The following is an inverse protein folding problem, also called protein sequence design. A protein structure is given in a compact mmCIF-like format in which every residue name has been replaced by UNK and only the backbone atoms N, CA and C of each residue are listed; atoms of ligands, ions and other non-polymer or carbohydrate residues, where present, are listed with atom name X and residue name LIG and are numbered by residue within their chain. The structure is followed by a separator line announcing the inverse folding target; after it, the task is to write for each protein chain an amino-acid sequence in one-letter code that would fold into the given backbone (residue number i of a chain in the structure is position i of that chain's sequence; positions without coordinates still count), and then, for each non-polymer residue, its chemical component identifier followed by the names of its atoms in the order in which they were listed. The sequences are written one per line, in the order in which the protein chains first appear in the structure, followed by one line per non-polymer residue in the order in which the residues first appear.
data_IF_649261573376
#
_entry.id   IF_649261573376
#
_cell.length_a   1.000
_cell.length_b   1.000
_cell.length_c   1.000
_cell.angle_alpha   90.00
_cell.angle_beta   90.00
_cell.angle_gamma   90.00
#
_symmetry.space_group_name_H-M   'P 1'
#
loop_
_entity.id
_entity.type
_entity.pdbx_description
1 polymer ?
#
# COMPACT_ATOMS: atom_id res chain seq x y z
N UNK A 1 29.72 -22.32 5.61
CA UNK A 1 28.63 -21.61 6.28
C UNK A 1 29.16 -20.49 7.70
N UNK A 2 29.50 -21.77 8.50
CA UNK A 2 30.16 -21.18 9.73
C UNK A 2 30.98 -19.64 9.68
N UNK A 3 32.06 -20.58 8.51
CA UNK A 3 33.31 -19.67 8.23
C UNK A 3 32.96 -18.63 7.58
N UNK A 4 31.66 -18.12 7.02
CA UNK A 4 30.50 -16.89 6.72
C UNK A 4 30.46 -16.25 7.85
N UNK A 5 30.34 -16.13 8.95
CA UNK A 5 30.41 -15.86 10.03
C UNK A 5 31.25 -15.21 11.25
N UNK A 6 32.74 -15.63 10.62
CA UNK A 6 33.72 -14.97 11.51
C UNK A 6 34.31 -13.83 10.67
N UNK A 7 33.97 -13.26 9.99
CA UNK A 7 34.43 -12.20 9.14
C UNK A 7 35.73 -12.45 8.47
N UNK A 8 36.20 -13.52 8.61
CA UNK A 8 37.62 -13.62 7.78
C UNK A 8 37.33 -14.39 6.24
N UNK A 9 37.40 -13.68 5.39
CA UNK A 9 37.54 -13.86 3.94
C UNK A 9 38.89 -14.98 3.61
N UNK A 10 39.90 -15.40 4.37
CA UNK A 10 40.91 -16.46 4.25
C UNK A 10 40.25 -17.24 4.47
N UNK A 11 39.68 -17.77 5.85
CA UNK A 11 38.88 -18.83 5.80
C UNK A 11 38.03 -19.27 4.97
N UNK A 12 37.30 -18.16 4.34
CA UNK A 12 35.77 -18.37 3.42
C UNK A 12 36.80 -19.00 1.99
N UNK A 13 37.98 -18.54 1.72
CA UNK A 13 38.30 -18.84 0.47
C UNK A 13 38.94 -20.63 0.25
N UNK A 14 39.66 -20.53 1.61
CA UNK A 14 40.25 -21.97 1.79
C UNK A 14 39.15 -22.72 1.64
N UNK A 15 38.04 -22.66 2.10
CA UNK A 15 36.66 -23.25 2.16
C UNK A 15 36.10 -23.78 0.42
N UNK A 16 36.61 -22.36 -0.36
CA UNK A 16 35.84 -22.54 -1.52
C UNK A 16 36.90 -23.11 -2.56
N UNK A 17 38.24 -23.09 -2.19
CA UNK A 17 39.58 -23.19 -2.88
C UNK A 17 39.56 -25.20 -2.55
N UNK A 18 38.63 -25.94 -1.96
CA UNK A 18 38.41 -26.93 -1.06
C UNK A 18 36.77 -27.60 -1.58
N UNK A 19 36.08 -27.33 -2.69
CA UNK A 19 35.21 -27.96 -3.36
C UNK A 19 33.79 -27.06 -2.45
N UNK A 20 34.04 -26.17 -1.34
CA UNK A 20 32.96 -25.42 -1.02
C UNK A 20 31.76 -24.81 -1.84
N UNK A 21 30.72 -25.04 -1.52
CA UNK A 21 29.23 -24.94 -2.63
C UNK A 21 28.70 -23.28 -1.86
N UNK A 22 28.75 -22.73 -2.81
CA UNK A 22 28.50 -20.82 -2.20
C UNK A 22 26.64 -21.24 -2.28
N UNK A 23 25.67 -21.85 -3.28
CA UNK A 23 24.80 -21.65 -3.04
C UNK A 23 24.02 -22.87 -2.20
N UNK A 24 24.69 -23.86 -1.98
CA UNK A 24 24.44 -25.09 -0.80
C UNK A 24 23.43 -24.50 0.42
N UNK A 25 22.26 -25.11 0.34
CA UNK A 25 21.20 -24.71 1.80
C UNK A 25 21.87 -25.40 2.43
N UNK A 26 21.41 -24.63 4.18
CA UNK A 26 21.64 -25.55 5.32
C UNK A 26 20.25 -26.24 5.32
N UNK A 27 19.72 -26.84 6.48
CA UNK A 27 18.28 -27.36 6.74
C UNK A 27 17.33 -26.56 7.07
N UNK A 28 17.10 -25.15 7.00
CA UNK A 28 16.69 -23.89 6.67
C UNK A 28 16.57 -23.57 5.55
N UNK A 29 17.28 -23.62 4.50
CA UNK A 29 17.27 -23.18 2.65
C UNK A 29 18.46 -21.99 3.12
N UNK A 30 18.63 -21.92 3.97
CA UNK A 30 19.98 -20.63 3.95
C UNK A 30 21.47 -20.85 3.44
N UNK A 31 21.35 -20.12 2.58
CA UNK A 31 23.10 -19.97 1.83
C UNK A 31 23.88 -19.39 2.54
N UNK A 32 25.44 -20.09 2.06
CA UNK A 32 26.23 -19.13 2.75
C UNK A 32 26.01 -17.30 2.68
N UNK A 33 25.83 -16.94 1.78
CA UNK A 33 25.13 -16.01 1.60
C UNK A 33 24.43 -14.96 2.73
N UNK A 34 22.96 -15.44 2.95
CA UNK A 34 22.31 -15.59 4.13
C UNK A 34 23.27 -15.52 5.46
N UNK A 35 23.94 -16.70 5.81
CA UNK A 35 24.53 -16.07 6.64
C UNK A 35 25.59 -15.05 6.91
N UNK A 36 26.34 -14.55 5.66
CA UNK A 36 27.27 -13.56 6.07
C UNK A 36 26.94 -12.45 5.83
N UNK A 37 25.46 -11.96 5.77
CA UNK A 37 24.64 -10.93 5.16
C UNK A 37 23.71 -11.01 6.83
N UNK A 38 23.67 -11.63 7.11
CA UNK A 38 22.68 -11.69 8.55
C UNK A 38 23.76 -11.63 9.53
N UNK A 39 24.32 -12.10 9.88
CA UNK A 39 25.38 -11.44 10.95
C UNK A 39 26.35 -9.92 10.82
N UNK A 40 26.24 -9.75 9.64
CA UNK A 40 26.96 -8.59 8.97
C UNK A 40 28.67 -8.17 9.18
N UNK A 41 28.84 -9.57 8.42
CA UNK A 41 30.31 -10.08 7.75
C UNK A 41 30.17 -9.46 6.66
N UNK A 42 31.23 -7.63 6.47
CA UNK A 42 31.33 -6.90 5.53
C UNK A 42 31.90 -7.83 4.37
N UNK A 43 33.13 -8.09 4.76
CA UNK A 43 34.60 -8.49 3.91
C UNK A 43 33.88 -9.75 3.30
N UNK A 44 33.71 -10.40 3.89
CA UNK A 44 33.08 -12.17 3.67
C UNK A 44 31.83 -11.72 2.45
N UNK A 45 30.92 -10.92 2.64
CA UNK A 45 29.98 -10.88 1.57
C UNK A 45 30.20 -10.14 0.64
N UNK A 46 31.05 -8.97 1.09
CA UNK A 46 31.92 -8.46 -0.60
C UNK A 46 32.03 -9.62 -1.40
N UNK A 47 33.19 -10.62 -0.85
CA UNK A 47 33.77 -11.29 -1.52
C UNK A 47 33.02 -12.58 -1.68
N UNK A 48 31.82 -12.92 -1.38
CA UNK A 48 30.76 -13.52 -1.47
C UNK A 48 29.70 -13.29 -2.78
N UNK A 49 29.74 -12.05 -2.57
CA UNK A 49 28.84 -11.25 -3.93
C UNK A 49 30.14 -11.25 -5.22
N UNK A 50 31.36 -11.21 -5.09
CA UNK A 50 32.58 -11.06 -5.94
C UNK A 50 32.05 -12.17 -7.01
N UNK A 51 32.11 -13.59 -6.07
CA UNK A 51 31.88 -14.42 -6.78
C UNK A 51 30.48 -14.78 -7.81
N UNK A 52 29.68 -13.55 -7.46
CA UNK A 52 28.75 -14.22 -8.20
C UNK A 52 27.13 -15.13 -7.90
N UNK A 53 27.77 -14.92 -6.47
CA UNK A 53 26.32 -15.62 -5.91
C UNK A 53 24.89 -15.26 -6.06
N UNK A 54 24.07 -15.73 -6.22
CA UNK A 54 22.38 -15.28 -6.39
C UNK A 54 22.20 -14.66 -4.93
N UNK A 55 21.72 -13.64 -5.05
CA UNK A 55 21.41 -12.45 -4.25
C UNK A 55 19.78 -12.63 -3.38
N UNK A 56 18.99 -13.15 -4.20
CA UNK A 56 17.73 -13.30 -4.34
C UNK A 56 17.19 -14.52 -3.59
N UNK A 57 17.59 -15.71 -3.59
CA UNK A 57 17.69 -17.05 -2.77
C UNK A 57 17.03 -16.46 -1.50
N UNK A 58 15.62 -16.98 -1.80
CA UNK A 58 14.84 -16.93 -0.86
C UNK A 58 14.76 -18.46 0.47
N UNK A 59 15.51 -18.42 1.89
CA UNK A 59 15.20 -19.60 2.63
C UNK A 59 13.38 -19.97 3.03
N UNK A 60 12.67 -19.00 2.51
CA UNK A 60 11.39 -18.86 3.21
C UNK A 60 11.14 -18.26 4.25
N UNK A 61 12.23 -17.10 4.89
CA UNK A 61 12.24 -16.61 6.03
C UNK A 61 12.70 -15.14 5.22
N UNK A 62 13.36 -15.11 4.22
CA UNK A 62 13.76 -13.85 3.53
C UNK A 62 15.02 -14.23 3.07
N UNK A 63 15.45 -13.61 2.17
CA UNK A 63 16.81 -13.31 1.33
C UNK A 63 17.90 -12.78 1.86
N UNK A 64 19.11 -12.57 1.55
CA UNK A 64 19.93 -12.40 2.49
C UNK A 64 19.91 -10.78 2.34
N UNK A 65 19.52 -10.12 1.79
CA UNK A 65 18.79 -8.32 1.76
C UNK A 65 18.31 -8.39 3.14
N UNK A 66 16.88 -9.20 3.34
CA UNK A 66 16.30 -9.19 4.36
C UNK A 66 17.01 -9.62 5.90
N UNK A 67 17.73 -10.49 5.69
CA UNK A 67 18.59 -10.63 6.96
C UNK A 67 19.72 -9.48 7.45
N UNK A 68 20.36 -8.90 6.12
CA UNK A 68 21.24 -7.86 6.60
C UNK A 68 20.27 -6.41 7.27
N UNK A 69 18.81 -6.37 6.54
CA UNK A 69 18.28 -5.32 6.86
C UNK A 69 17.44 -5.65 8.60
N UNK A 70 17.29 -6.65 8.76
CA UNK A 70 17.38 -7.26 10.13
C UNK A 70 18.09 -6.53 11.03
N UNK A 71 19.24 -6.82 11.05
CA UNK A 71 20.50 -6.78 11.78
C UNK A 71 21.31 -5.15 12.10
N UNK A 72 20.66 -4.48 13.46
CA UNK A 72 20.87 -2.94 13.49
C UNK A 72 22.40 -2.54 13.78
N UNK A 73 23.45 -3.52 13.76
CA UNK A 73 24.57 -2.98 14.33
C UNK A 73 25.58 -2.71 13.45
N UNK A 74 25.42 -3.30 12.41
CA UNK A 74 26.64 -4.02 11.27
C UNK A 74 26.77 -3.57 9.58
N UNK A 75 25.12 -3.62 9.59
CA UNK A 75 24.68 -3.58 8.57
C UNK A 75 24.79 -2.83 6.93
N UNK A 76 25.24 -1.27 7.43
CA UNK A 76 25.35 -0.54 6.53
C UNK A 76 26.27 -0.54 5.66
N UNK A 77 27.03 -1.28 5.39
CA UNK A 77 28.52 -1.04 4.12
C UNK A 77 28.16 -2.42 3.05
N UNK A 78 27.17 -2.93 3.44
CA UNK A 78 26.25 -4.68 3.07
C UNK A 78 25.57 -3.97 2.56
N UNK A 79 24.37 -3.05 2.67
CA UNK A 79 22.87 -3.03 2.31
C UNK A 79 23.34 -2.43 0.75
N UNK A 80 24.35 -1.89 0.41
CA UNK A 80 24.71 -0.93 -1.05
C UNK A 80 24.21 -2.03 -1.55
N UNK A 81 25.72 -2.94 -1.70
CA UNK A 81 25.60 -3.86 -3.14
C UNK A 81 24.54 -4.88 -3.00
N UNK A 82 23.79 -5.46 -2.01
CA UNK A 82 22.97 -6.40 -1.80
C UNK A 82 21.60 -5.57 -2.29
N UNK A 83 21.22 -4.25 -1.81
CA UNK A 83 19.96 -3.87 -2.36
C UNK A 83 20.61 -2.87 -3.83
N UNK A 84 21.64 -3.12 -4.67
CA UNK A 84 21.48 -2.61 -5.76
C UNK A 84 20.96 -3.70 -6.66
N UNK A 85 21.20 -4.98 -6.40
CA UNK A 85 20.66 -6.31 -6.49
C UNK A 85 18.84 -7.10 -6.94
N UNK A 86 18.32 -5.93 -6.03
CA UNK A 86 17.08 -6.53 -5.42
C UNK A 86 16.33 -5.89 -3.92
N UNK A 87 16.35 -4.07 -4.49
CA UNK A 87 16.13 -3.48 -3.17
C UNK A 87 14.25 -3.71 -3.21
N UNK A 88 13.71 -4.79 -4.04
CA UNK A 88 12.41 -4.57 -3.63
C UNK A 88 11.46 -5.96 -3.82
N UNK A 89 12.31 -6.95 -3.73
CA UNK A 89 12.34 -8.45 -3.11
C UNK A 89 11.24 -8.13 -2.25
N UNK A 90 9.92 -9.00 -2.33
CA UNK A 90 8.78 -8.86 -1.32
C UNK A 90 8.77 -10.41 -0.63
N UNK A 91 8.78 -10.34 0.64
CA UNK A 91 8.80 -11.51 1.93
C UNK A 91 7.95 -11.79 2.28
N UNK A 92 7.57 -13.12 2.25
CA UNK A 92 6.25 -13.91 2.90
C UNK A 92 4.59 -12.87 2.22
N UNK A 93 5.25 -12.63 1.05
CA UNK A 93 4.44 -11.55 -0.07
C UNK A 93 3.74 -10.27 0.34
N UNK A 94 4.27 -9.77 1.81
CA UNK A 94 3.64 -8.44 2.43
C UNK A 94 5.00 -7.40 2.80
N UNK A 95 6.30 -8.06 2.95
CA UNK A 95 7.49 -6.89 3.53
C UNK A 95 8.61 -7.10 2.84
N UNK A 96 8.64 -5.43 2.61
CA UNK A 96 10.14 -5.18 1.55
C UNK A 96 11.20 -5.05 2.77
N UNK A 97 12.33 -5.22 2.11
CA UNK A 97 13.34 -4.81 2.62
C UNK A 97 13.47 -3.16 3.73
N UNK A 98 12.72 -2.26 3.20
CA UNK A 98 12.61 -0.84 3.13
C UNK A 98 11.21 -1.03 4.57
N UNK A 99 10.63 -1.91 4.44
CA UNK A 99 9.69 -1.93 5.58
C UNK A 99 10.26 -2.93 7.17
N UNK A 100 11.19 -3.55 6.43
CA UNK A 100 12.14 -4.38 7.85
C UNK A 100 13.27 -3.11 8.07
N UNK A 101 13.73 -2.67 7.37
CA UNK A 101 14.54 -1.72 8.18
C UNK A 101 13.77 -0.53 8.71
N UNK A 102 12.97 -0.22 8.61
CA UNK A 102 11.58 0.54 9.50
C UNK A 102 11.55 -0.17 10.57
N UNK A 103 10.85 -1.09 10.68
CA UNK A 103 10.53 -2.05 11.90
C UNK A 103 11.13 -2.19 13.08
N UNK A 104 12.88 -2.33 12.36
CA UNK A 104 13.94 -2.59 13.50
C UNK A 104 14.75 -0.96 13.48
N UNK A 105 14.06 0.15 12.88
CA UNK A 105 14.57 1.58 13.52
C UNK A 105 15.83 1.96 13.18
N UNK A 106 16.21 1.49 11.47
CA UNK A 106 17.49 1.79 11.50
C UNK A 106 17.32 2.87 10.04
N UNK A 107 17.56 4.13 10.95
CA UNK A 107 17.84 5.31 9.51
C UNK A 107 18.30 5.25 8.67
N UNK A 108 19.79 4.99 9.14
CA UNK A 108 20.84 4.39 8.28
C UNK A 108 20.54 3.37 6.69
N UNK A 109 20.25 2.33 7.18
CA UNK A 109 19.31 1.16 6.25
C UNK A 109 18.47 1.55 5.25
N UNK A 110 17.71 2.55 5.66
CA UNK A 110 16.22 3.29 4.82
C UNK A 110 16.63 4.03 4.07
N UNK A 111 17.74 5.29 4.35
CA UNK A 111 19.11 5.93 3.72
C UNK A 111 19.45 5.03 2.60
N UNK A 112 20.11 3.82 2.56
CA UNK A 112 20.36 3.56 1.77
C UNK A 112 19.82 2.35 0.67
N UNK A 113 18.65 2.05 1.37
CA UNK A 113 17.82 0.95 0.49
C UNK A 113 16.99 2.26 -0.08
N UNK A 114 16.79 3.54 -0.02
CA UNK A 114 16.32 4.54 -0.74
C UNK A 114 16.76 4.95 -2.03
N UNK A 115 18.49 5.29 -1.62
CA UNK A 115 19.46 5.55 -2.36
C UNK A 115 19.50 4.18 -3.68
N UNK A 116 19.27 2.85 -2.88
CA UNK A 116 19.43 1.83 -4.11
C UNK A 116 18.00 1.69 -4.69
N UNK A 117 16.87 2.31 -4.88
CA UNK A 117 15.66 2.44 -5.78
C UNK A 117 14.50 1.58 -5.21
N UNK A 118 14.64 1.75 -3.76
CA UNK A 118 13.49 0.78 -3.08
C UNK A 118 12.52 1.69 -3.24
N UNK A 119 11.48 1.07 -3.32
CA UNK A 119 9.66 1.22 -3.84
C UNK A 119 9.26 1.92 -2.43
N UNK A 120 9.31 3.19 -2.03
CA UNK A 120 8.92 4.09 -0.84
C UNK A 120 7.10 3.91 -0.27
N UNK A 121 6.61 3.72 -1.56
CA UNK A 121 5.34 3.26 -1.50
C UNK A 121 4.86 1.63 -1.25
N UNK A 122 5.84 0.71 -1.52
CA UNK A 122 5.64 -0.89 -1.87
C UNK A 122 4.20 -0.77 -2.75
N UNK A 123 4.05 -0.32 -3.60
CA UNK A 123 2.93 -0.81 -4.27
C UNK A 123 2.55 -2.10 -4.63
N UNK A 124 1.26 -2.92 -3.91
CA UNK A 124 1.29 -3.99 -4.18
C UNK A 124 0.51 -4.88 -2.64
N UNK A 125 1.39 -3.77 -1.66
CA UNK A 125 0.98 -3.95 -0.15
C UNK A 125 0.09 -3.52 0.64
N UNK A 126 -0.67 -4.15 1.38
CA UNK A 126 -2.00 -3.45 2.57
C UNK A 126 -0.97 -2.41 3.09
N UNK A 127 0.14 -2.70 3.59
CA UNK A 127 0.78 -1.58 4.55
C UNK A 127 1.83 -1.06 4.19
N UNK A 128 1.72 0.45 3.97
CA UNK A 128 3.27 1.49 2.75
C UNK A 128 3.79 1.35 4.34
N UNK A 129 4.98 2.08 4.23
CA UNK A 129 5.94 2.30 4.77
C UNK A 129 5.91 3.22 5.68
N UNK A 130 4.89 4.12 4.82
CA UNK A 130 4.91 5.73 5.84
C UNK A 130 3.66 5.12 6.67
N UNK A 131 2.31 4.57 5.92
CA UNK A 131 1.52 3.72 7.22
C UNK A 131 2.23 2.76 8.90
N UNK A 132 3.37 2.10 8.57
CA UNK A 132 3.92 1.48 9.07
C UNK A 132 4.20 2.44 10.70
N UNK A 133 5.13 3.50 9.69
CA UNK A 133 5.83 4.75 10.38
C UNK A 133 4.90 5.61 11.37
N UNK A 134 3.49 5.92 10.61
CA UNK A 134 3.11 6.33 11.68
C UNK A 134 2.07 5.50 12.59
N UNK A 135 1.90 4.37 12.57
CA UNK A 135 1.31 3.41 13.30
C UNK A 135 1.84 3.46 14.66
N UNK A 136 3.61 3.58 14.86
CA UNK A 136 4.55 3.75 16.57
C UNK A 136 4.79 5.48 16.64
N UNK A 137 4.40 5.44 17.95
CA UNK A 137 5.02 7.02 17.94
C UNK A 137 6.73 6.85 18.01
N UNK A 138 6.97 7.96 17.91
CA UNK A 138 8.31 8.22 17.63
C UNK A 138 9.23 8.56 16.37
N UNK A 139 8.39 8.13 15.47
CA UNK A 139 8.89 7.97 14.32
C UNK A 139 8.95 8.84 13.39
N UNK A 140 9.16 10.42 13.73
CA UNK A 140 9.15 11.53 13.22
C UNK A 140 10.30 11.43 12.12
N UNK A 141 11.60 11.34 12.29
CA UNK A 141 12.64 11.30 11.94
C UNK A 141 12.35 10.09 10.44
N UNK A 142 11.67 9.01 10.45
CA UNK A 142 11.61 8.02 9.79
C UNK A 142 10.47 8.46 8.65
N UNK A 143 9.40 9.25 9.61
CA UNK A 143 7.93 10.17 8.48
C UNK A 143 8.51 10.97 7.88
N UNK A 144 9.67 11.69 8.06
CA UNK A 144 10.68 12.69 7.41
C UNK A 144 11.32 12.44 6.53
N UNK A 145 11.89 11.14 6.64
CA UNK A 145 12.74 10.66 5.58
C UNK A 145 11.74 9.86 4.48
N UNK A 146 10.63 9.45 4.64
CA UNK A 146 9.83 9.10 3.53
C UNK A 146 9.15 9.75 2.84
N UNK A 147 8.82 10.83 3.23
CA UNK A 147 8.74 12.14 2.82
C UNK A 147 9.29 12.72 1.81
N UNK A 148 9.92 12.61 1.77
CA UNK A 148 11.57 13.56 1.80
C UNK A 148 11.81 12.39 -0.13
N UNK A 149 11.49 11.15 0.52
CA UNK A 149 11.87 10.11 -0.53
C UNK A 149 10.99 9.82 -1.69
N UNK A 150 9.09 11.09 -1.03
CA UNK A 150 8.49 10.72 -2.01
C UNK A 150 6.80 9.94 -1.97
N UNK A 151 7.15 9.05 -0.51
CA UNK A 151 6.31 8.48 0.09
C UNK A 151 4.77 9.08 -0.61
N UNK A 152 3.91 8.89 -0.64
CA UNK A 152 2.59 9.40 -1.06
C UNK A 152 1.65 9.09 0.15
N UNK A 153 1.34 10.32 0.70
CA UNK A 153 0.76 10.41 1.88
C UNK A 153 -0.97 9.78 1.97
N UNK A 154 -1.05 10.00 0.18
CA UNK A 154 -2.78 9.94 0.34
C UNK A 154 -2.91 8.36 0.15
N UNK A 155 -2.50 7.18 0.42
CA UNK A 155 -2.37 5.87 0.45
C UNK A 155 -3.06 5.77 1.78
N UNK A 156 -4.46 5.10 2.09
CA UNK A 156 -4.66 4.62 3.23
C UNK A 156 -4.49 3.19 3.77
N UNK A 157 -4.89 2.80 5.00
CA UNK A 157 -4.24 1.75 5.67
C UNK A 157 -6.18 0.88 5.06
N UNK A 158 -5.90 -0.53 5.23
CA UNK A 158 -7.21 -1.39 5.71
C UNK A 158 -8.69 -0.84 5.80
N UNK A 159 -8.62 0.11 7.03
CA UNK A 159 -9.50 0.99 7.31
C UNK A 159 -10.03 2.34 6.37
N UNK A 160 -9.14 2.41 5.53
CA UNK A 160 -9.42 3.47 4.70
C UNK A 160 -8.87 5.29 5.71
N UNK A 161 -7.71 4.60 6.50
CA UNK A 161 -7.05 5.79 7.24
C UNK A 161 -6.18 6.47 6.88
N UNK A 162 -6.07 7.66 6.62
CA UNK A 162 -4.88 8.17 5.83
C UNK A 162 -3.98 8.26 7.12
N UNK A 163 -2.32 8.29 6.69
CA UNK A 163 -1.81 8.17 7.65
C UNK A 163 -2.04 9.64 8.61
N UNK A 164 -2.23 11.08 8.20
CA UNK A 164 -2.51 12.07 8.77
C UNK A 164 -4.02 12.13 9.81
N UNK A 165 -4.75 10.62 9.50
CA UNK A 165 -5.77 10.32 10.32
C UNK A 165 -5.26 9.62 11.41
N UNK A 166 -4.24 8.64 11.83
CA UNK A 166 -3.81 7.71 12.12
C UNK A 166 -3.13 8.25 13.23
N UNK A 167 -1.87 9.74 12.68
CA UNK A 167 -1.47 10.66 13.93
C UNK A 167 -2.64 11.14 14.71
N UNK A 168 -3.68 11.46 13.94
CA UNK A 168 -4.67 12.48 14.81
C UNK A 168 -5.48 10.96 16.10
N UNK A 169 -5.42 10.11 15.67
CA UNK A 169 -6.06 8.75 16.43
C UNK A 169 -5.34 8.72 17.87
N UNK A 170 -3.86 8.75 17.47
CA UNK A 170 -3.19 8.46 18.67
C UNK A 170 -2.53 9.57 19.20
N UNK A 171 -3.29 10.90 19.23
CA UNK A 171 -3.08 12.11 19.18
C UNK A 171 -1.84 13.08 19.67
N UNK A 172 -1.11 12.55 18.58
CA UNK A 172 0.44 12.80 17.90
C UNK A 172 0.51 14.37 16.61
N UNK A 173 0.44 15.33 17.53
CA UNK A 173 0.04 16.18 17.04
C UNK A 173 1.30 17.27 16.09
N UNK A 174 2.60 16.37 16.63
CA UNK A 174 3.94 16.30 15.21
C UNK A 174 3.27 15.67 14.19
N UNK A 175 3.22 14.59 14.26
CA UNK A 175 3.00 13.89 13.03
C UNK A 175 1.95 14.22 12.13
N UNK A 176 0.66 14.70 12.77
CA UNK A 176 -0.76 15.91 12.37
C UNK A 176 0.26 16.62 11.42
N UNK A 177 1.01 17.85 11.86
CA UNK A 177 1.61 18.86 11.42
C UNK A 177 2.49 18.41 10.56
N UNK A 178 3.49 17.51 10.20
CA UNK A 178 4.31 16.90 8.98
C UNK A 178 3.11 16.48 8.05
N UNK A 179 2.40 15.77 7.97
CA UNK A 179 1.39 14.91 7.17
C UNK A 179 0.43 16.08 6.53
N UNK A 180 -0.21 16.61 7.66
CA UNK A 180 -1.31 17.88 6.99
C UNK A 180 -1.05 18.44 5.46
N UNK A 181 0.17 19.09 5.13
CA UNK A 181 0.59 20.07 4.34
C UNK A 181 0.94 19.10 2.82
N UNK A 182 1.11 17.56 3.63
CA UNK A 182 1.53 17.00 2.19
C UNK A 182 0.18 16.15 1.50
N UNK A 183 -0.71 15.85 2.55
CA UNK A 183 -2.25 15.25 2.30
C UNK A 183 -3.06 15.77 1.67
N UNK A 184 -3.61 15.51 0.52
CA UNK A 184 -5.06 16.31 -0.15
C UNK A 184 -6.10 16.19 1.05
N UNK A 185 -7.08 16.91 0.86
CA UNK A 185 -8.09 17.05 1.57
C UNK A 185 -9.22 15.71 1.33
N UNK A 186 -9.60 15.30 2.17
CA UNK A 186 -10.31 14.08 2.75
C UNK A 186 -11.74 14.45 2.69
N UNK A 187 -12.57 14.24 2.09
CA UNK A 187 -13.96 14.20 1.14
C UNK A 187 -15.03 14.29 2.33
N UNK A 188 -14.83 13.63 3.43
CA UNK A 188 -15.28 13.48 4.94
C UNK A 188 -14.95 14.16 6.12
N UNK A 189 -14.03 15.19 6.21
CA UNK A 189 -13.53 15.73 6.65
C UNK A 189 -13.97 17.21 6.52
N UNK A 190 -15.46 17.77 7.21
CA UNK A 190 -16.06 18.90 6.59
C UNK A 190 -15.02 20.49 7.28
N UNK A 191 -13.98 20.37 7.98
CA UNK A 191 -13.27 21.54 8.34
C UNK A 191 -11.50 20.82 7.95
N UNK A 192 -11.26 21.36 6.76
CA UNK A 192 -9.97 21.07 6.32
C UNK A 192 -9.01 21.70 7.57
N UNK A 193 -8.76 21.27 8.56
CA UNK A 193 -7.16 22.07 8.83
C UNK A 193 -6.60 21.03 10.18
N UNK A 194 -5.55 21.30 11.27
CA UNK A 194 -5.02 20.40 11.85
C UNK A 194 -6.15 19.83 13.01
N UNK A 195 -6.74 21.06 13.35
CA UNK A 195 -7.65 20.35 14.60
C UNK A 195 -9.12 19.81 14.14
N UNK A 196 -9.37 20.19 13.14
CA UNK A 196 -10.34 19.96 12.26
C UNK A 196 -10.31 18.00 11.80
N UNK A 197 -9.07 18.19 11.42
CA UNK A 197 -8.57 16.53 11.06
C UNK A 197 -8.35 15.87 12.38
N UNK A 198 -8.09 16.36 13.75
CA UNK A 198 -7.66 15.62 14.98
C UNK A 198 -9.22 15.47 15.42
N UNK A 199 -9.85 16.47 15.42
CA UNK A 199 -11.54 16.16 16.19
C UNK A 199 -12.15 15.30 15.38
N UNK A 200 -12.29 15.22 13.82
CA UNK A 200 -12.74 14.63 12.98
C UNK A 200 -12.31 12.71 13.16
N UNK A 201 -11.01 13.15 13.48
CA UNK A 201 -10.26 11.50 13.39
C UNK A 201 -10.81 10.76 15.23
N UNK A 202 -11.00 11.57 15.92
CA UNK A 202 -11.52 11.36 17.43
C UNK A 202 -13.11 10.81 17.21
N UNK A 203 -13.64 11.34 16.49
CA UNK A 203 -15.12 11.07 16.17
C UNK A 203 -15.50 10.03 15.25
N UNK A 204 -14.94 9.66 14.41
CA UNK A 204 -14.33 8.45 14.11
C UNK A 204 -14.34 7.57 15.05
N UNK A 205 -13.25 8.05 15.25
CA UNK A 205 -12.51 6.51 16.62
C UNK A 205 -13.83 6.38 17.23
N UNK A 206 -14.74 6.86 17.50
CA UNK A 206 -15.72 6.34 18.62
C UNK A 206 -16.37 5.13 17.78
N UNK A 207 -17.13 5.45 16.60
CA UNK A 207 -17.75 4.45 15.64
C UNK A 207 -17.78 3.02 16.29
N UNK A 208 -18.70 2.00 15.90
CA UNK A 208 -17.97 0.90 15.59
C UNK A 208 -17.48 0.04 14.11
N UNK A 209 -16.29 -0.78 14.67
CA UNK A 209 -15.12 -0.83 13.29
C UNK A 209 -15.74 -1.31 12.15
N UNK A 210 -16.69 -2.08 12.19
CA UNK A 210 -17.70 -2.77 10.96
C UNK A 210 -18.35 -1.32 10.55
N UNK A 211 -18.66 -0.63 11.03
CA UNK A 211 -19.17 0.41 10.71
C UNK A 211 -18.44 1.64 9.82
N UNK A 212 -17.01 1.75 10.69
CA UNK A 212 -16.10 2.06 10.08
C UNK A 212 -15.48 1.73 8.72
N UNK A 213 -14.94 0.71 8.38
CA UNK A 213 -14.66 -0.40 7.72
C UNK A 213 -15.42 -0.32 6.55
N UNK A 214 -16.93 -0.30 6.61
CA UNK A 214 -17.60 -0.13 5.57
C UNK A 214 -17.64 1.41 5.04
N UNK A 215 -18.12 1.96 5.48
CA UNK A 215 -18.06 3.42 4.68
C UNK A 215 -17.25 3.75 4.50
N UNK A 216 -16.08 3.96 5.08
CA UNK A 216 -14.69 4.53 4.85
C UNK A 216 -13.95 3.61 3.29
N UNK A 217 -14.28 2.40 3.31
CA UNK A 217 -13.74 0.94 1.97
C UNK A 217 -14.96 1.83 0.89
N UNK A 218 -16.14 1.47 1.14
CA UNK A 218 -17.33 2.39 0.14
C UNK A 218 -16.84 3.77 -0.48
N UNK A 219 -16.46 4.87 0.01
CA UNK A 219 -16.14 5.81 -0.18
C UNK A 219 -14.40 6.27 -1.18
N UNK A 220 -13.79 4.82 -0.82
CA UNK A 220 -12.66 4.69 -1.28
C UNK A 220 -12.59 4.06 -2.47
N UNK A 221 -13.62 3.15 -2.62
CA UNK A 221 -13.71 2.20 -4.22
C UNK A 221 -14.68 3.52 -5.18
N UNK A 222 -15.64 4.13 -4.63
CA UNK A 222 -16.83 4.99 -4.68
C UNK A 222 -15.44 6.22 -5.49
N UNK A 223 -14.09 6.17 -5.11
CA UNK A 223 -13.30 7.61 -5.50
C UNK A 223 -12.73 7.48 -7.02
N UNK A 224 -12.53 6.00 -6.27
CA UNK A 224 -11.33 4.88 -7.78
C UNK A 224 -12.35 5.03 -8.95
N UNK A 225 -13.69 4.82 -8.55
CA UNK A 225 -14.37 4.44 -9.47
C UNK A 225 -14.47 6.02 -10.30
N UNK A 226 -15.10 7.21 -9.76
CA UNK A 226 -14.82 7.92 -10.21
C UNK A 226 -13.78 8.88 -11.14
N UNK A 227 -12.31 8.33 -10.61
CA UNK A 227 -11.08 8.32 -11.25
C UNK A 227 -11.35 7.63 -12.42
N UNK A 228 -11.67 6.48 -12.58
CA UNK A 228 -11.81 5.95 -13.76
C UNK A 228 -12.70 5.80 -14.86
N UNK A 229 -13.52 6.59 -14.57
CA UNK A 229 -14.86 7.35 -15.18
C UNK A 229 -14.46 8.00 -15.90
N UNK A 230 -13.26 9.25 -14.98
CA UNK A 230 -13.14 10.56 -15.83
C UNK A 230 -12.25 10.21 -16.56
N UNK A 231 -11.06 9.23 -16.84
CA UNK A 231 -10.58 8.46 -17.61
C UNK A 231 -11.28 7.94 -18.67
N UNK A 232 -12.58 7.81 -18.74
CA UNK A 232 -13.56 7.61 -19.82
C UNK A 232 -12.91 5.70 -19.80
N UNK A 233 -12.54 4.70 -18.88
CA UNK A 233 -12.55 3.44 -18.27
C UNK A 233 -14.06 2.99 -18.10
N UNK A 234 -15.14 3.05 -18.66
CA UNK A 234 -16.22 2.65 -18.36
C UNK A 234 -16.84 1.45 -17.58
N UNK A 235 -15.90 0.60 -18.55
CA UNK A 235 -15.66 -1.26 -18.19
C UNK A 235 -15.34 -1.29 -16.80
N UNK A 236 -14.12 -0.56 -16.41
CA UNK A 236 -13.30 -0.93 -14.77
C UNK A 236 -14.37 0.13 -14.47
N UNK A 237 -14.70 1.43 -14.55
CA UNK A 237 -15.68 2.16 -13.55
C UNK A 237 -16.71 1.19 -13.14
N UNK A 238 -17.83 0.65 -14.20
CA UNK A 238 -18.49 -0.44 -13.32
C UNK A 238 -18.25 -1.39 -12.53
N UNK A 239 -17.18 -2.06 -12.73
CA UNK A 239 -16.33 -3.00 -11.70
C UNK A 239 -16.31 -2.60 -10.89
N UNK A 240 -15.91 -1.62 -10.65
CA UNK A 240 -15.50 -1.14 -9.39
C UNK A 240 -16.66 -0.11 -8.90
N UNK A 241 -17.49 -0.12 -9.36
CA UNK A 241 -19.02 0.51 -8.30
C UNK A 241 -19.99 -0.65 -8.38
N UNK A 242 -19.57 -1.85 -8.98
CA UNK A 242 -20.06 -3.65 -8.41
C UNK A 242 -19.90 -3.65 -6.92
N UNK A 243 -18.52 -3.42 -7.13
CA UNK A 243 -17.28 -3.55 -5.81
C UNK A 243 -18.07 -2.61 -4.39
N UNK A 244 -18.12 -1.69 -5.06
CA UNK A 244 -18.70 -0.89 -3.91
C UNK A 244 -20.02 -0.92 -3.69
N UNK A 245 -20.71 -1.01 -4.18
CA UNK A 245 -22.48 -1.69 -3.83
C UNK A 245 -22.50 -2.90 -2.99
N UNK A 246 -21.55 -3.89 -3.12
CA UNK A 246 -21.36 -4.93 -2.54
C UNK A 246 -21.11 -4.75 -1.39
N UNK A 247 -19.96 -3.52 -1.19
CA UNK A 247 -20.41 -3.09 0.57
C UNK A 247 -20.94 -2.25 1.20
N UNK A 248 -22.11 -2.24 0.56
CA UNK A 248 -23.68 -1.65 0.97
C UNK A 248 -23.96 -0.56 -0.09
N UNK A 249 -25.45 -0.62 -0.23
CA UNK A 249 -25.96 0.25 -1.97
C UNK A 249 -25.82 1.87 -1.19
N UNK A 250 -25.87 2.67 -2.22
CA UNK A 250 -26.66 4.45 -2.02
C UNK A 250 -27.29 4.77 -3.32
N UNK A 251 -27.80 5.44 -3.73
CA UNK A 251 -28.73 6.10 -4.50
C UNK A 251 -27.27 6.53 -5.64
N UNK A 252 -26.52 7.25 -5.15
CA UNK A 252 -25.35 7.74 -5.72
C UNK A 252 -24.37 6.73 -6.25
N UNK A 253 -24.18 5.35 -6.08
CA UNK A 253 -23.84 4.64 -6.78
C UNK A 253 -24.51 3.77 -7.56
N UNK A 254 -25.54 3.73 -7.69
CA UNK A 254 -26.92 3.15 -8.99
C UNK A 254 -26.46 4.31 -10.12
N UNK A 255 -26.66 5.70 -9.72
CA UNK A 255 -26.69 6.45 -10.13
C UNK A 255 -25.75 7.06 -11.05
N UNK A 256 -24.52 6.59 -10.58
CA UNK A 256 -23.41 6.93 -11.60
C UNK A 256 -22.90 5.85 -12.16
N UNK A 257 -23.48 4.19 -11.46
CA UNK A 257 -22.77 2.84 -11.98
C UNK A 257 -23.81 2.91 -13.51
N UNK A 258 -25.78 3.33 -13.73
CA UNK A 258 -26.10 3.53 -14.47
C UNK A 258 -25.79 4.66 -15.77
N UNK A 259 -25.12 5.97 -15.77
CA UNK A 259 -24.35 6.20 -16.71
C UNK A 259 -22.94 5.63 -17.11
N UNK A 260 -22.38 4.70 -16.49
CA UNK A 260 -21.26 3.93 -17.16
C UNK A 260 -22.14 2.94 -18.13
N UNK A 261 -22.95 2.37 -17.42
CA UNK A 261 -23.90 0.98 -18.55
C UNK A 261 -24.27 1.96 -20.16
N UNK A 262 -24.72 2.99 -19.64
CA UNK A 262 -25.33 3.56 -20.73
C UNK A 262 -24.44 4.16 -22.00
N UNK A 263 -23.16 4.49 -21.39
CA UNK A 263 -22.13 4.97 -22.61
C UNK A 263 -21.71 3.74 -22.58
N UNK A 264 -21.44 2.50 -22.06
CA UNK A 264 -21.04 1.61 -22.81
C UNK A 264 -22.68 0.81 -24.18
N UNK A 265 -23.72 1.22 -24.04
CA UNK A 265 -24.64 0.84 -24.65
C UNK A 265 -25.63 -0.60 -23.87
N UNK A 266 -25.16 -0.69 -22.68
CA UNK A 266 -25.79 -1.18 -21.42
C UNK A 266 -27.48 -0.45 -21.25
N UNK A 267 -28.40 -0.39 -22.18
CA UNK A 267 -29.50 0.03 -22.35
C UNK A 267 -30.25 -0.58 -20.47
N UNK A 268 -30.70 -1.94 -20.25
CA UNK A 268 -31.38 -2.49 -19.45
C UNK A 268 -30.32 -2.56 -18.21
N UNK A 269 -29.55 -2.33 -18.02
CA UNK A 269 -28.55 -2.53 -17.05
C UNK A 269 -28.47 -0.88 -16.24
N UNK A 270 -28.43 -0.05 -17.26
CA UNK A 270 -29.10 1.58 -17.18
C UNK A 270 -29.79 1.90 -16.18
N UNK A 271 -31.14 1.52 -16.85
CA UNK A 271 -32.14 1.54 -16.43
C UNK A 271 -32.35 0.58 -15.02
N UNK A 272 -32.46 -0.16 -15.04
CA UNK A 272 -32.52 -1.10 -13.97
C UNK A 272 -31.61 -0.25 -12.80
N UNK A 273 -30.53 -0.06 -12.58
CA UNK A 273 -29.83 1.09 -12.06
C UNK A 273 -30.36 2.59 -11.65
N UNK A 274 -30.81 3.02 -12.07
CA UNK A 274 -31.72 4.12 -12.57
C UNK A 274 -32.69 4.01 -11.86
N UNK A 275 -33.78 3.02 -11.78
CA UNK A 275 -35.05 2.51 -10.80
C UNK A 275 -34.31 2.37 -9.53
N UNK A 276 -33.70 1.59 -9.80
CA UNK A 276 -32.94 1.21 -8.19
C UNK A 276 -32.56 2.67 -7.34
N UNK A 277 -31.93 3.40 -7.81
CA UNK A 277 -31.41 4.89 -7.38
C UNK A 277 -32.56 5.20 -7.16
N UNK A 278 -33.42 5.86 -7.58
CA UNK A 278 -34.73 6.80 -7.58
C UNK A 278 -35.22 5.44 -5.73
N UNK A 279 -35.76 4.55 -6.23
CA UNK A 279 -36.48 3.68 -4.77
C UNK A 279 -35.75 3.89 -3.70
N UNK A 280 -34.07 4.28 -3.64
CA UNK A 280 -33.88 4.56 -2.26
C UNK A 280 -33.65 5.96 -2.00
N UNK A 281 -34.16 6.89 -3.17
CA UNK A 281 -33.91 8.50 -3.06
C UNK A 281 -34.83 9.06 -4.12
N UNK A 282 -36.07 8.93 -4.04
CA UNK A 282 -37.02 9.23 -5.11
C UNK A 282 -37.01 10.43 -5.27
N UNK A 283 -37.07 11.53 -4.88
CA UNK A 283 -37.00 12.81 -5.33
C UNK A 283 -35.29 13.14 -5.76
N UNK A 284 -35.01 12.90 -5.63
CA UNK A 284 -33.51 12.57 -6.67
C UNK A 284 -33.49 13.20 -8.31
N UNK A 285 -33.20 14.26 -8.42
CA UNK A 285 -33.39 14.99 -9.93
C UNK A 285 -32.29 13.93 -10.65
N UNK A 286 -31.14 13.88 -10.16
CA UNK A 286 -30.15 12.81 -10.75
C UNK A 286 -30.90 11.59 -11.52
N UNK A 287 -31.38 10.89 -10.26
CA UNK A 287 -31.98 9.73 -10.99
C UNK A 287 -33.67 9.45 -11.42
N UNK A 288 -33.98 10.67 -11.51
CA UNK A 288 -34.90 10.50 -12.51
C UNK A 288 -34.32 11.28 -14.09
N UNK A 289 -33.11 11.94 -14.36
CA UNK A 289 -32.71 12.09 -15.80
C UNK A 289 -31.55 11.10 -16.12
N UNK A 290 -31.31 9.80 -15.10
CA UNK A 290 -30.92 8.61 -15.08
C UNK A 290 -31.70 7.55 -15.60
N UNK A 291 -33.05 7.63 -15.40
CA UNK A 291 -33.81 7.10 -16.01
C UNK A 291 -34.73 7.10 -17.51
N UNK A 292 -34.93 8.58 -17.24
CA UNK A 292 -34.90 9.01 -19.16
C UNK A 292 -33.91 8.94 -20.02
N UNK A 293 -32.75 9.50 -19.51
CA UNK A 293 -31.69 8.91 -20.43
C UNK A 293 -31.47 7.03 -20.73
N UNK A 294 -31.55 6.49 -19.69
CA UNK A 294 -31.89 4.96 -19.99
C UNK A 294 -32.82 4.24 -20.97
N UNK A 295 -34.16 5.39 -20.84
CA UNK A 295 -35.40 4.36 -21.80
C UNK A 295 -35.51 5.29 -23.10
N UNK A 296 -34.44 6.86 -23.45
CA UNK A 296 -33.76 7.00 -24.65
C UNK A 296 -32.91 6.18 -25.46
N UNK A 297 -32.08 5.47 -24.53
CA UNK A 297 -31.09 4.39 -25.18
C UNK A 297 -32.25 3.23 -25.90
N UNK A 298 -33.03 2.37 -24.89
CA UNK A 298 -33.52 1.69 -25.06
C UNK A 298 -34.99 1.86 -26.06
N UNK A 299 -35.50 2.94 -26.14
CA UNK A 299 -36.47 3.44 -27.53
C UNK A 299 -38.14 3.02 -26.81
N UNK A 300 -37.87 2.88 -25.52
CA UNK A 300 -38.73 2.50 -25.28
C UNK A 300 -40.04 3.20 -24.46
N UNK A 301 -41.58 3.34 -25.33
CA UNK A 301 -42.16 4.63 -24.82
C UNK A 301 -42.29 4.50 -23.26
N UNK A 302 -42.26 5.89 -23.17
CA UNK A 302 -42.29 6.33 -20.99
C UNK A 302 -43.69 5.86 -20.63
N UNK A 303 -44.75 4.67 -21.13
CA UNK A 303 -46.27 4.87 -20.47
C UNK A 303 -46.77 3.86 -20.24
N UNK A 304 -45.97 3.38 -19.27
CA UNK A 304 -46.12 1.73 -18.42
C UNK A 304 -45.90 1.90 -16.82
N UNK A 305 -45.47 3.25 -16.24
CA UNK A 305 -45.36 3.10 -14.95
C UNK A 305 -46.44 4.63 -14.07
N UNK A 306 -47.37 5.00 -14.39
CA UNK A 306 -47.86 5.89 -13.51
C UNK A 306 -49.54 4.84 -13.21
N UNK A 307 -49.20 4.20 -12.19
CA UNK A 307 -50.26 4.09 -11.49
C UNK A 307 -50.05 3.36 -10.19
#
# INVERSE_FOLDING_TARGET
MVSAQSGDVATVKYFLDHGGDLVKADDKGRTVLHHAAGIGCCKVTEFLLSKGVPVDIDCGRGTPLFWAASNLFNACAQMTYVARLGPNIIINGTTSPLMSALAYRSLKCMKLLIKAGADVNCNGSMLTPLLLATMHGGYTNFIKLLLKAGADPNIPDDLGRFPVELAAIRDCKEEVEMLFPVTSPIPNVPNWSIEGVISHAKIEEKKPIEQRHLQRRKGLIKSKADTAFKQKEYKIATKIYDLAIAHGESATLYANRSVCKLLKGDGEGALSDALRSRMLRSDWAKACYRQAAAHMLLKVPLDSQCV
#
